data_IF_504525573321
#
_entry.id   IF_504525573321
#
_cell.length_a   1.000
_cell.length_b   1.000
_cell.length_c   1.000
_cell.angle_alpha   90.00
_cell.angle_beta   90.00
_cell.angle_gamma   90.00
#
_symmetry.space_group_name_H-M   'P 1'
#
loop_
_entity.id
_entity.type
_entity.pdbx_description
1 polymer ?
#
# COMPACT_ATOMS: atom_id res chain seq x y z
N UNK A 1 -2.97 24.39 14.74
CA UNK A 1 -2.46 24.81 16.45
C UNK A 1 -0.65 25.87 15.51
N UNK A 2 0.21 25.35 14.95
CA UNK A 2 0.96 26.48 15.16
C UNK A 2 1.18 27.02 13.08
N UNK A 3 0.07 27.97 12.84
CA UNK A 3 0.25 28.44 11.60
C UNK A 3 0.76 29.59 11.47
N UNK A 4 2.27 28.78 11.26
CA UNK A 4 3.16 29.71 11.03
C UNK A 4 3.75 29.55 9.39
N UNK A 5 4.40 30.80 8.59
CA UNK A 5 4.27 30.33 6.89
C UNK A 5 6.15 30.03 7.06
N UNK A 6 6.86 30.05 8.30
CA UNK A 6 8.03 30.13 8.18
C UNK A 6 8.40 28.60 8.91
N UNK A 7 7.65 27.92 9.12
CA UNK A 7 8.01 26.49 9.98
C UNK A 7 8.10 25.79 8.43
N UNK A 8 9.55 25.00 8.68
CA UNK A 8 9.77 23.91 7.83
C UNK A 8 9.76 22.52 8.68
N UNK A 9 9.01 21.47 7.57
CA UNK A 9 8.42 20.37 8.35
C UNK A 9 9.20 19.37 7.65
N UNK A 10 9.98 18.63 8.24
CA UNK A 10 10.67 17.57 7.75
C UNK A 10 10.04 15.85 7.71
N UNK A 11 9.85 15.03 7.13
CA UNK A 11 9.40 13.75 7.60
C UNK A 11 10.23 12.64 8.33
N UNK A 12 10.28 11.79 9.39
CA UNK A 12 11.61 10.96 9.55
C UNK A 12 11.09 9.44 9.26
N UNK A 13 11.47 8.83 9.20
CA UNK A 13 10.99 7.09 9.02
C UNK A 13 12.01 6.34 10.79
N UNK A 14 11.28 5.99 11.22
CA UNK A 14 11.47 5.52 12.42
C UNK A 14 10.90 4.28 13.16
N UNK A 15 11.01 3.57 13.27
CA UNK A 15 10.17 2.48 14.29
C UNK A 15 11.19 2.51 15.54
N UNK A 16 10.48 1.19 16.38
CA UNK A 16 11.07 0.86 17.78
C UNK A 16 11.99 0.10 17.43
N UNK A 17 12.10 -0.89 16.23
CA UNK A 17 13.61 -1.16 15.81
C UNK A 17 14.81 -0.20 14.89
N UNK A 18 14.52 0.86 15.37
CA UNK A 18 15.71 2.20 14.84
C UNK A 18 15.30 3.26 13.81
N UNK A 19 16.27 4.06 13.55
CA UNK A 19 16.13 4.96 12.60
C UNK A 19 16.53 4.42 11.58
N UNK A 20 15.64 5.13 10.56
CA UNK A 20 16.31 4.40 8.88
C UNK A 20 16.25 5.36 7.85
N UNK A 21 15.59 6.74 7.99
CA UNK A 21 15.58 7.63 7.22
C UNK A 21 15.07 9.22 7.68
N UNK A 22 15.48 10.32 6.52
CA UNK A 22 14.99 11.46 7.05
C UNK A 22 15.09 12.27 5.68
N UNK A 23 13.82 12.98 4.91
CA UNK A 23 13.93 13.77 4.74
C UNK A 23 14.81 15.12 4.92
N UNK A 24 15.97 15.46 3.77
CA UNK A 24 16.48 16.35 3.71
C UNK A 24 16.63 17.17 2.97
N UNK A 25 15.29 17.28 1.72
CA UNK A 25 15.04 18.47 0.95
C UNK A 25 13.52 19.16 1.30
N UNK A 26 13.43 20.28 1.26
CA UNK A 26 11.76 20.81 1.45
C UNK A 26 11.02 20.89 0.54
N UNK A 27 9.87 20.08 0.29
CA UNK A 27 8.86 19.91 -0.54
C UNK A 27 9.21 18.29 -1.65
N UNK A 28 9.96 17.66 -0.66
CA UNK A 28 10.32 16.66 -1.21
C UNK A 28 9.61 15.43 -0.74
N UNK A 29 9.40 14.14 -0.85
CA UNK A 29 8.89 13.51 0.26
C UNK A 29 9.65 12.28 -0.42
N UNK A 30 10.84 12.17 -0.61
CA UNK A 30 12.12 11.06 -0.65
C UNK A 30 13.04 11.34 0.68
N UNK A 31 13.24 10.36 1.26
CA UNK A 31 13.94 10.52 2.65
C UNK A 31 15.69 9.69 2.05
N UNK A 32 16.02 10.34 2.60
CA UNK A 32 17.96 9.85 2.80
C UNK A 32 18.07 8.66 3.65
N UNK A 33 18.45 7.18 2.54
CA UNK A 33 18.55 6.17 3.87
C UNK A 33 19.66 6.62 4.72
N UNK A 34 19.41 6.27 6.23
CA UNK A 34 21.04 6.78 7.02
C UNK A 34 21.57 5.49 7.14
N UNK A 35 22.49 5.32 6.91
CA UNK A 35 23.88 3.87 6.26
C UNK A 35 24.77 4.01 7.62
N UNK A 36 25.27 4.99 8.40
CA UNK A 36 25.89 4.95 9.72
C UNK A 36 25.43 5.31 10.77
N UNK A 37 24.01 4.88 11.20
CA UNK A 37 23.17 4.95 12.27
C UNK A 37 22.95 2.96 12.60
N UNK A 38 24.25 2.36 12.33
CA UNK A 38 24.52 1.08 13.08
C UNK A 38 23.75 -0.03 12.64
N UNK A 39 23.21 -0.05 11.54
CA UNK A 39 22.31 -0.56 10.76
C UNK A 39 22.33 -1.58 9.62
N UNK A 40 22.97 -2.63 9.16
CA UNK A 40 22.47 -3.06 8.18
C UNK A 40 21.59 -3.23 7.33
N UNK A 41 21.51 -2.64 6.10
CA UNK A 41 19.65 -2.94 5.18
C UNK A 41 20.45 -4.24 4.08
N UNK A 42 19.37 -4.96 3.99
CA UNK A 42 19.03 -5.94 2.57
C UNK A 42 17.46 -5.74 2.55
N UNK A 43 17.41 -6.55 1.33
CA UNK A 43 15.77 -6.27 0.31
C UNK A 43 15.56 -7.36 -0.02
N UNK A 44 14.29 -7.59 -0.39
CA UNK A 44 13.61 -8.49 -0.91
C UNK A 44 12.70 -7.95 -2.09
N UNK A 45 13.06 -7.91 -3.39
CA UNK A 45 11.86 -7.73 -4.31
C UNK A 45 10.30 -8.65 -3.74
N UNK A 46 10.08 -7.16 -3.90
CA UNK A 46 8.48 -7.95 -3.86
C UNK A 46 7.61 -8.75 -4.77
N UNK A 47 8.29 -8.81 -5.50
CA UNK A 47 7.61 -9.34 -7.03
C UNK A 47 8.21 -10.79 -6.57
N UNK A 48 9.02 -11.15 -5.45
CA UNK A 48 9.10 -12.89 -4.95
C UNK A 48 9.38 -12.75 -3.62
N UNK A 49 8.52 -12.27 -3.09
CA UNK A 49 8.44 -12.12 -1.45
C UNK A 49 7.31 -13.29 -1.17
N UNK A 50 7.85 -13.86 -0.27
CA UNK A 50 6.86 -14.79 0.35
C UNK A 50 6.65 -15.67 -0.85
N UNK A 51 7.49 -16.00 -1.88
CA UNK A 51 7.52 -17.01 -3.26
C UNK A 51 9.16 -18.24 -2.71
N UNK A 52 8.75 -19.08 -3.47
CA UNK A 52 10.03 -20.11 -3.50
C UNK A 52 11.10 -19.32 -3.98
N UNK A 53 11.33 -18.18 -5.05
CA UNK A 53 12.14 -17.66 -5.82
C UNK A 53 12.98 -16.82 -4.72
N UNK A 54 12.44 -16.50 -3.53
CA UNK A 54 12.86 -15.32 -2.58
C UNK A 54 14.35 -15.05 -2.58
N UNK A 55 14.90 -14.07 -2.80
CA UNK A 55 16.17 -13.30 -2.66
C UNK A 55 16.37 -12.49 -1.75
N UNK A 56 16.90 -12.50 -0.68
CA UNK A 56 17.60 -11.79 0.10
C UNK A 56 18.79 -10.88 -0.52
N UNK A 57 18.64 -9.26 -0.92
CA UNK A 57 20.08 -9.29 -1.58
C UNK A 57 20.11 -8.05 -0.87
N UNK A 58 21.61 -7.51 -1.25
CA UNK A 58 22.20 -6.30 -0.20
C UNK A 58 21.99 -4.82 -0.82
N UNK A 59 22.28 -3.63 -0.17
CA UNK A 59 21.91 -2.56 -0.43
C UNK A 59 22.76 -2.00 -1.90
N UNK A 60 23.75 -2.58 -2.17
CA UNK A 60 24.52 -2.40 -3.67
C UNK A 60 23.81 -3.06 -4.68
N UNK A 61 22.43 -4.06 -4.75
CA UNK A 61 22.20 -5.21 -5.88
C UNK A 61 20.69 -4.36 -6.21
N UNK A 62 20.24 -3.13 -4.88
CA UNK A 62 19.47 -2.66 -5.65
C UNK A 62 18.80 -1.59 -6.52
N UNK A 63 17.66 -1.78 -6.96
CA UNK A 63 17.35 -1.18 -8.23
C UNK A 63 16.62 0.28 -8.00
N UNK A 64 16.74 1.01 -9.33
CA UNK A 64 15.63 2.30 -9.27
C UNK A 64 14.23 2.13 -9.62
N UNK A 65 13.65 2.25 -9.05
CA UNK A 65 11.87 2.15 -8.83
C UNK A 65 11.21 0.87 -9.11
N UNK A 66 11.91 -0.28 -8.29
CA UNK A 66 11.37 -1.38 -8.09
C UNK A 66 11.31 -1.09 -6.64
N UNK A 67 9.80 -2.17 -6.08
CA UNK A 67 9.86 -1.91 -4.51
C UNK A 67 9.87 -3.12 -3.96
N UNK A 68 10.38 -3.17 -2.40
CA UNK A 68 11.39 -3.56 -1.48
C UNK A 68 10.60 -4.05 -0.53
N UNK A 69 10.34 -4.97 0.25
CA UNK A 69 10.42 -5.78 2.01
C UNK A 69 11.71 -5.00 2.53
N UNK A 70 12.19 -4.52 3.37
CA UNK A 70 13.17 -4.12 4.22
C UNK A 70 13.45 -5.01 5.05
N UNK A 71 14.45 -5.36 5.14
CA UNK A 71 15.22 -6.63 6.47
C UNK A 71 16.22 -5.21 7.25
N UNK A 72 16.59 -5.76 8.41
CA UNK A 72 17.42 -4.97 9.36
C UNK A 72 18.17 -6.06 10.18
N UNK A 73 19.65 -5.85 10.12
CA UNK A 73 20.26 -6.44 11.05
C UNK A 73 21.09 -5.05 11.77
N UNK A 74 20.82 -5.22 13.13
CA UNK A 74 21.21 -4.03 14.30
C UNK A 74 22.21 -4.31 15.01
N UNK A 75 22.81 -3.47 15.41
CA UNK A 75 23.70 -3.88 16.89
C UNK A 75 22.92 -3.89 18.10
N UNK A 76 21.68 -3.90 17.56
CA UNK A 76 20.79 -3.68 19.46
C UNK A 76 20.42 -5.53 19.41
N UNK A 77 20.82 -5.94 18.28
CA UNK A 77 20.56 -7.58 18.29
C UNK A 77 19.59 -8.37 17.84
N UNK A 78 19.00 -7.16 16.27
CA UNK A 78 18.10 -8.07 15.71
C UNK A 78 19.01 -8.57 14.61
N UNK A 79 18.85 -9.55 13.98
CA UNK A 79 19.36 -10.32 12.99
C UNK A 79 18.08 -10.41 11.49
N UNK A 80 18.61 -10.15 10.41
CA UNK A 80 17.62 -9.77 9.50
C UNK A 80 16.27 -10.13 9.58
N UNK A 81 15.90 -8.74 10.69
CA UNK A 81 14.61 -8.70 10.70
C UNK A 81 13.45 -8.10 10.02
N UNK A 82 12.84 -8.57 9.32
CA UNK A 82 11.81 -8.49 8.26
C UNK A 82 10.77 -7.10 9.15
N UNK A 83 10.81 -5.65 9.18
CA UNK A 83 10.27 -4.75 9.32
C UNK A 83 9.05 -4.85 8.94
N UNK A 84 8.62 -5.09 8.01
CA UNK A 84 6.84 -5.11 7.24
C UNK A 84 6.89 -4.15 6.30
N UNK A 85 7.53 -3.04 6.31
CA UNK A 85 7.35 -1.73 5.36
C UNK A 85 7.95 -2.47 4.33
N UNK A 86 7.51 -2.21 3.35
CA UNK A 86 8.04 -2.13 1.70
C UNK A 86 8.77 0.06 1.41
N UNK A 87 9.59 -0.04 0.55
CA UNK A 87 10.27 1.21 0.12
C UNK A 87 10.35 0.64 -1.11
N UNK A 88 10.47 2.05 -1.81
CA UNK A 88 11.19 1.97 -3.61
C UNK A 88 12.15 3.12 -3.40
N UNK A 89 13.43 2.81 -3.88
CA UNK A 89 14.63 3.68 -4.16
C UNK A 89 14.05 4.76 -5.33
N UNK A 90 14.65 5.91 -5.05
CA UNK A 90 13.92 6.85 -5.97
C UNK A 90 15.66 7.39 -6.42
N UNK A 91 16.85 7.28 -6.19
CA UNK A 91 18.04 7.56 -6.09
C UNK A 91 19.14 6.58 -5.28
N UNK A 92 20.06 5.89 -5.99
CA UNK A 92 21.10 4.84 -5.49
C UNK A 92 22.57 6.13 -5.44
N UNK A 93 22.49 7.16 -5.52
CA UNK A 93 23.98 7.77 -5.12
C UNK A 93 23.38 9.33 -5.05
N UNK A 94 22.89 10.12 -3.38
CA UNK A 94 22.72 8.89 -2.56
C UNK A 94 21.84 7.88 -2.95
N UNK A 95 21.58 7.26 -1.36
CA UNK A 95 20.60 6.41 -1.70
C UNK A 95 19.93 7.45 -1.15
N UNK A 96 18.41 7.23 -1.59
CA UNK A 96 16.82 7.51 -1.31
C UNK A 96 15.59 6.88 -1.73
N UNK A 97 14.87 6.80 -0.69
CA UNK A 97 13.57 6.35 -0.38
C UNK A 97 12.66 6.73 -0.56
N UNK A 98 11.45 6.11 -0.81
CA UNK A 98 10.16 6.65 -0.64
C UNK A 98 9.17 5.30 0.54
N UNK A 99 8.63 5.29 1.30
CA UNK A 99 8.24 4.55 1.87
C UNK A 99 6.56 4.61 0.67
N UNK A 100 6.56 2.82 0.42
CA UNK A 100 5.20 2.40 -0.25
C UNK A 100 4.24 1.92 0.10
N UNK A 101 4.75 1.48 1.50
CA UNK A 101 3.83 0.78 1.85
C UNK A 101 4.16 -0.25 3.46
N UNK A 102 3.13 -1.67 3.44
CA UNK A 102 3.71 -2.99 3.97
C UNK A 102 3.31 -3.77 3.66
N UNK A 103 4.54 -4.78 3.59
CA UNK A 103 4.68 -6.48 3.20
C UNK A 103 3.18 -7.02 3.86
N UNK A 104 2.51 -6.61 4.52
CA UNK A 104 1.10 -7.12 4.72
C UNK A 104 -0.36 -6.83 4.16
N UNK A 105 0.33 -5.63 3.30
CA UNK A 105 -0.95 -4.38 2.41
C UNK A 105 -0.52 -4.16 1.26
N UNK A 106 -0.58 -5.09 0.20
CA UNK A 106 -0.43 -5.60 -0.97
C UNK A 106 -1.28 -6.53 -1.51
N UNK A 107 -1.58 -6.43 -2.66
CA UNK A 107 -2.11 -7.61 -4.00
C UNK A 107 -1.70 -7.86 -4.98
N UNK A 108 -1.35 -9.20 -5.10
CA UNK A 108 -0.40 -9.57 -5.66
C UNK A 108 -0.62 -11.34 -6.35
N UNK A 109 -2.29 -11.44 -5.72
CA UNK A 109 -2.60 -12.94 -6.00
C UNK A 109 -2.34 -13.36 -7.38
N UNK A 110 -2.47 -12.42 -8.49
CA UNK A 110 -2.45 -13.14 -9.96
C UNK A 110 -1.24 -11.76 -10.42
N UNK A 111 0.18 -11.45 -9.99
CA UNK A 111 1.22 -11.08 -10.25
C UNK A 111 0.66 -9.44 -10.59
N UNK A 112 0.01 -8.88 -10.18
CA UNK A 112 -0.32 -7.59 -9.97
C UNK A 112 0.34 -6.42 -9.35
N UNK A 113 0.73 -7.06 -8.12
CA UNK A 113 1.40 -6.07 -7.64
C UNK A 113 1.37 -4.46 -7.13
N UNK A 114 0.22 -4.77 -6.46
CA UNK A 114 -0.67 -3.67 -6.28
C UNK A 114 -0.75 -3.29 -4.61
N UNK A 115 0.23 -2.25 -4.32
CA UNK A 115 0.25 -1.37 -3.16
C UNK A 115 -0.90 -0.49 -2.44
N UNK A 116 -0.55 -0.25 -1.60
CA UNK A 116 -1.26 0.68 -0.78
C UNK A 116 -1.46 2.35 -1.14
N UNK A 117 -0.26 2.85 -1.98
CA UNK A 117 -0.03 3.94 -2.95
C UNK A 117 -1.10 3.91 -3.98
N UNK A 118 -0.82 3.33 -4.98
CA UNK A 118 -1.83 3.00 -6.20
C UNK A 118 -3.21 3.36 -5.53
N UNK A 119 -3.31 2.21 -4.43
CA UNK A 119 -5.02 2.73 -3.92
C UNK A 119 -5.58 3.70 -3.42
N UNK A 120 -4.37 4.69 -2.90
CA UNK A 120 -4.72 5.32 -1.59
C UNK A 120 -4.98 6.54 -3.20
N UNK A 121 -3.97 6.38 -4.29
CA UNK A 121 -3.96 7.99 -5.17
C UNK A 121 -5.35 7.42 -5.93
N UNK A 122 -5.45 6.23 -6.39
CA UNK A 122 -7.17 6.02 -6.94
C UNK A 122 -8.46 6.28 -5.92
N UNK A 123 -8.27 6.37 -4.56
CA UNK A 123 -9.35 6.75 -3.65
C UNK A 123 -9.61 8.53 -3.68
N UNK A 124 -7.87 9.16 -3.80
CA UNK A 124 -7.98 10.55 -3.55
C UNK A 124 -8.44 10.99 -4.96
N UNK A 125 -8.51 10.36 -5.94
CA UNK A 125 -9.11 10.70 -7.63
C UNK A 125 -10.25 10.84 -7.34
N UNK A 126 -11.13 9.78 -7.12
CA UNK A 126 -12.68 9.59 -6.73
C UNK A 126 -13.22 10.35 -5.77
N UNK A 127 -12.45 11.11 -4.72
CA UNK A 127 -13.15 12.19 -3.70
C UNK A 127 -12.67 13.38 -4.16
N UNK A 128 -11.77 14.12 -5.46
CA UNK A 128 -11.31 15.37 -6.05
C UNK A 128 -11.90 15.35 -7.53
N UNK A 129 -12.29 14.28 -8.16
CA UNK A 129 -12.38 14.54 -9.27
C UNK A 129 -14.01 14.54 -10.14
N UNK A 130 -14.63 13.24 -8.59
CA UNK A 130 -16.08 12.88 -8.82
C UNK A 130 -16.93 13.15 -7.58
N UNK A 131 -16.38 13.79 -6.56
CA UNK A 131 -17.02 14.85 -5.35
C UNK A 131 -17.33 13.36 -4.55
N UNK A 132 -16.55 11.80 -5.19
CA UNK A 132 -17.01 10.86 -3.51
C UNK A 132 -16.72 11.29 -2.42
N UNK A 133 -17.90 11.42 -1.47
CA UNK A 133 -17.52 11.48 0.11
C UNK A 133 -16.74 10.08 0.79
N UNK A 134 -15.85 9.38 0.72
CA UNK A 134 -14.94 8.10 0.75
C UNK A 134 -14.29 8.19 2.54
N UNK A 135 -14.94 7.51 3.18
CA UNK A 135 -14.89 7.38 4.61
C UNK A 135 -13.29 6.33 5.07
N UNK A 136 -13.77 5.41 4.59
CA UNK A 136 -12.56 4.35 4.62
C UNK A 136 -12.55 3.33 3.52
N UNK A 137 -11.90 2.58 3.02
CA UNK A 137 -11.95 1.65 2.07
C UNK A 137 -11.21 0.00 2.48
N UNK A 138 -11.35 -1.20 1.31
CA UNK A 138 -10.46 -2.23 1.77
C UNK A 138 -10.64 -3.12 0.29
N UNK A 139 -8.99 -3.61 0.00
CA UNK A 139 -9.81 -4.21 -1.33
C UNK A 139 -9.04 -5.70 -0.82
N UNK A 140 -9.75 -6.59 -1.49
CA UNK A 140 -9.00 -8.11 -1.54
C UNK A 140 -9.62 -8.95 -2.76
N UNK A 141 -8.87 -9.70 -2.88
CA UNK A 141 -9.18 -10.77 -4.47
C UNK A 141 -10.49 -11.20 -4.38
N UNK A 142 -10.87 -11.17 -5.31
CA UNK A 142 -11.89 -12.89 -5.64
C UNK A 142 -11.26 -13.38 -6.60
N UNK A 143 -10.58 -14.74 -6.00
CA UNK A 143 -10.27 -15.64 -6.49
C UNK A 143 -11.12 -16.30 -8.23
N UNK A 144 -9.93 -16.91 -8.71
CA UNK A 144 -10.16 -17.63 -10.01
C UNK A 144 -11.21 -19.19 -9.59
N UNK A 145 -11.67 -19.24 -10.09
CA UNK A 145 -12.63 -20.38 -10.22
C UNK A 145 -12.53 -20.90 -11.33
N UNK A 146 -12.70 -22.61 -11.73
CA UNK A 146 -13.08 -23.07 -13.34
C UNK A 146 -13.89 -22.20 -14.14
N UNK A 147 -14.70 -21.58 -13.85
CA UNK A 147 -15.59 -20.66 -15.13
C UNK A 147 -15.50 -19.58 -14.28
N UNK A 148 -14.41 -18.53 -13.62
CA UNK A 148 -14.51 -17.50 -13.26
C UNK A 148 -13.25 -17.05 -13.14
N UNK A 149 -12.82 -15.77 -13.64
CA UNK A 149 -11.45 -14.97 -13.65
C UNK A 149 -11.42 -14.36 -12.42
N UNK A 150 -10.54 -13.97 -11.86
CA UNK A 150 -9.98 -13.16 -10.51
C UNK A 150 -10.65 -11.56 -10.86
N UNK A 151 -10.43 -11.16 -9.75
CA UNK A 151 -11.08 -9.99 -9.65
C UNK A 151 -10.63 -8.77 -8.20
N UNK A 152 -10.21 -7.43 -8.40
CA UNK A 152 -10.19 -6.80 -7.23
C UNK A 152 -11.64 -6.43 -6.74
N UNK A 153 -12.34 -7.16 -5.13
CA UNK A 153 -13.47 -6.65 -4.59
C UNK A 153 -12.93 -5.49 -3.64
N UNK A 154 -13.45 -4.05 -4.07
CA UNK A 154 -12.96 -2.95 -3.61
C UNK A 154 -14.64 -2.81 -2.76
N UNK A 155 -14.21 -3.10 -1.18
CA UNK A 155 -15.19 -2.62 -0.11
C UNK A 155 -15.21 -1.08 0.31
N UNK A 156 -16.14 -0.04 0.00
CA UNK A 156 -15.62 1.52 0.14
C UNK A 156 -17.12 1.83 1.40
N UNK A 157 -16.80 2.42 2.03
CA UNK A 157 -17.58 3.15 2.88
C UNK A 157 -17.86 4.90 2.48
N UNK A 158 -18.92 4.88 2.36
CA UNK A 158 -19.08 6.33 1.91
C UNK A 158 -19.71 7.28 3.24
N UNK A 159 -19.48 8.46 3.13
CA UNK A 159 -20.45 9.27 4.42
C UNK A 159 -21.84 9.84 3.67
N UNK A 160 -21.43 9.80 2.22
CA UNK A 160 -22.73 10.13 1.64
C UNK A 160 -23.16 9.38 0.70
N UNK A 161 -24.45 8.94 0.43
CA UNK A 161 -24.81 7.68 -0.78
C UNK A 161 -23.87 8.09 -1.96
N UNK A 162 -23.11 7.37 -3.08
CA UNK A 162 -22.81 7.86 -4.66
C UNK A 162 -24.32 7.90 -5.06
N UNK A 163 -24.03 8.89 -5.79
CA UNK A 163 -24.77 8.84 -7.02
C UNK A 163 -24.74 7.64 -7.99
N UNK A 164 -26.31 7.14 -8.04
CA UNK A 164 -26.05 5.41 -8.83
C UNK A 164 -25.91 5.21 -10.13
N UNK A 165 -25.80 6.67 -10.84
CA UNK A 165 -25.39 6.86 -12.17
C UNK A 165 -23.51 7.03 -12.50
N UNK A 166 -23.04 7.22 -11.70
CA UNK A 166 -21.62 6.90 -11.60
C UNK A 166 -21.05 5.46 -11.75
N UNK A 167 -20.59 5.44 -12.65
CA UNK A 167 -19.81 3.76 -12.22
C UNK A 167 -18.32 3.73 -12.09
N UNK A 168 -18.09 3.41 -10.42
CA UNK A 168 -17.07 3.61 -9.97
C UNK A 168 -16.28 2.52 -10.04
N UNK A 169 -16.80 1.37 -10.12
CA UNK A 169 -15.94 0.01 -10.64
C UNK A 169 -15.37 0.58 -11.86
N UNK A 170 -15.76 1.45 -13.18
CA UNK A 170 -15.00 1.65 -13.99
C UNK A 170 -13.86 2.37 -13.85
N UNK A 171 -14.43 3.38 -13.37
CA UNK A 171 -13.56 4.70 -12.94
C UNK A 171 -12.32 3.52 -12.17
N UNK A 172 -12.42 3.31 -10.80
CA UNK A 172 -10.96 2.42 -9.98
C UNK A 172 -10.30 1.82 -11.72
N UNK A 173 -10.81 0.70 -12.09
CA UNK A 173 -10.46 0.18 -13.37
C UNK A 173 -9.43 1.20 -14.18
N UNK A 174 -9.64 2.03 -14.38
CA UNK A 174 -9.13 3.22 -15.16
C UNK A 174 -8.05 4.14 -14.63
N UNK A 175 -8.47 4.20 -13.31
CA UNK A 175 -7.55 4.78 -12.52
C UNK A 175 -6.12 4.09 -12.01
N UNK A 176 -6.74 2.59 -11.64
CA UNK A 176 -5.37 2.06 -11.53
C UNK A 176 -4.45 1.47 -12.39
N UNK A 177 -5.10 1.29 -13.18
CA UNK A 177 -4.47 1.10 -14.86
C UNK A 177 -3.70 2.26 -14.91
N UNK A 178 -3.76 3.42 -14.71
CA UNK A 178 -2.58 4.16 -15.00
C UNK A 178 -1.27 4.80 -13.49
N UNK A 179 -1.48 4.02 -12.20
CA UNK A 179 -0.86 3.81 -11.22
C UNK A 179 -0.17 2.75 -11.30
N UNK A 180 -0.64 1.70 -11.92
CA UNK A 180 0.27 0.33 -11.86
C UNK A 180 -0.24 -0.26 -13.33
N UNK A 181 1.42 -0.56 -13.76
CA UNK A 181 1.97 -1.20 -15.26
C UNK A 181 1.20 -2.72 -14.75
N UNK A 182 1.41 -3.66 -14.23
CA UNK A 182 1.55 -4.76 -14.06
C UNK A 182 0.08 -4.84 -13.58
N UNK A 183 -0.92 -4.65 -12.99
CA UNK A 183 -2.23 -4.65 -13.20
C UNK A 183 -2.82 -4.10 -14.10
N UNK A 184 -2.40 -3.10 -15.24
CA UNK A 184 -3.09 -3.14 -17.11
C UNK A 184 -2.49 -3.97 -17.55
N UNK A 185 -0.72 -4.76 -17.33
CA UNK A 185 -0.93 -6.25 -18.23
C UNK A 185 -1.79 -7.47 -17.73
N UNK A 186 -2.47 -7.38 -16.57
CA UNK A 186 -3.11 -8.85 -16.04
C UNK A 186 -4.69 -8.19 -16.66
N UNK A 187 -5.22 -6.79 -16.44
CA UNK A 187 -6.16 -6.17 -17.14
C UNK A 187 -6.70 -6.51 -18.65
N UNK A 188 -5.23 -6.59 -19.30
CA UNK A 188 -5.37 -6.79 -20.58
C UNK A 188 -6.49 -8.09 -21.19
N UNK A 189 -7.37 -7.42 -21.96
CA UNK A 189 -8.64 -8.22 -22.84
C UNK A 189 -9.19 -9.04 -21.62
N UNK A 190 -9.41 -8.99 -20.42
CA UNK A 190 -9.90 -9.64 -19.02
C UNK A 190 -9.36 -10.65 -19.37
N UNK A 191 -7.81 -11.27 -19.60
CA UNK A 191 -7.30 -12.68 -19.81
C UNK A 191 -7.23 -13.23 -18.04
N UNK A 192 -6.78 -12.67 -17.49
CA UNK A 192 -6.13 -13.14 -16.08
C UNK A 192 -7.11 -12.07 -14.77
N UNK A 193 -7.19 -10.63 -15.33
CA UNK A 193 -8.10 -10.33 -14.17
C UNK A 193 -9.20 -9.65 -15.13
N UNK A 194 -10.73 -9.66 -14.66
CA UNK A 194 -12.06 -8.97 -14.99
C UNK A 194 -11.92 -7.16 -14.36
N UNK A 195 -13.09 -6.39 -14.54
CA UNK A 195 -12.83 -5.44 -13.60
C UNK A 195 -13.33 -5.33 -12.09
N UNK A 196 -12.49 -4.33 -11.36
CA UNK A 196 -13.09 -4.58 -9.92
C UNK A 196 -14.35 -4.65 -9.97
N UNK A 197 -14.77 -4.97 -8.57
CA UNK A 197 -16.29 -5.42 -8.12
C UNK A 197 -16.23 -3.83 -7.09
N UNK A 198 -16.84 -3.64 -6.74
CA UNK A 198 -17.21 -2.28 -5.66
C UNK A 198 -18.84 -2.67 -5.01
N UNK A 199 -18.34 -2.54 -3.86
CA UNK A 199 -19.26 -3.22 -2.58
C UNK A 199 -19.58 -1.82 -1.75
N UNK A 200 -20.40 -1.31 -1.69
CA UNK A 200 -21.18 -0.06 -0.81
C UNK A 200 -21.33 -0.22 0.29
N UNK A 201 -20.40 -0.04 1.46
CA UNK A 201 -20.37 -0.25 3.28
C UNK A 201 -21.66 0.23 3.66
N UNK A 202 -21.97 -0.20 4.77
CA UNK A 202 -23.14 0.56 5.33
C UNK A 202 -22.36 1.80 6.03
N UNK A 203 -22.89 2.73 6.60
CA UNK A 203 -22.58 3.57 7.14
C UNK A 203 -21.99 3.57 8.79
N UNK A 204 -20.52 3.74 8.84
CA UNK A 204 -19.86 3.13 10.13
C UNK A 204 -19.51 2.11 10.43
N UNK A 205 -19.39 1.37 8.81
CA UNK A 205 -19.12 -0.43 9.06
C UNK A 205 -17.76 -0.33 9.75
N UNK A 206 -16.44 0.42 9.38
CA UNK A 206 -15.78 0.22 9.73
C UNK A 206 -14.95 0.51 11.09
N UNK A 207 -15.73 1.60 11.82
CA UNK A 207 -15.90 1.84 13.13
C UNK A 207 -16.77 1.02 14.05
N UNK A 208 -17.58 0.83 13.74
CA UNK A 208 -18.35 -0.82 14.19
C UNK A 208 -17.69 -1.88 14.24
N UNK A 209 -16.43 -2.20 13.29
CA UNK A 209 -15.69 -3.16 13.33
C UNK A 209 -14.50 -2.97 14.02
N UNK A 210 -13.81 -1.79 14.24
CA UNK A 210 -13.19 -1.44 14.95
C UNK A 210 -13.21 -1.78 16.74
N UNK A 211 -14.58 -1.04 16.72
CA UNK A 211 -15.37 -1.37 18.41
C UNK A 211 -15.18 -2.76 18.68
N UNK A 212 -15.75 -3.67 17.96
CA UNK A 212 -15.67 -5.34 17.90
C UNK A 212 -14.84 -5.76 18.45
N UNK A 213 -13.93 -5.45 17.90
CA UNK A 213 -12.69 -5.89 18.12
C UNK A 213 -11.51 -5.41 19.10
N UNK A 214 -12.04 -4.27 19.88
CA UNK A 214 -11.16 -3.76 20.68
C UNK A 214 -10.05 -2.73 19.81
N UNK A 215 -10.52 -2.64 18.99
CA UNK A 215 -9.22 -1.85 17.93
C UNK A 215 -9.45 -0.03 17.95
N UNK A 216 -10.46 0.67 18.99
CA UNK A 216 -10.31 1.51 19.17
C UNK A 216 -8.88 2.15 19.66
N UNK A 217 -8.63 3.37 18.94
CA UNK A 217 -7.31 3.72 19.32
C UNK A 217 -6.36 4.65 17.83
N UNK A 218 -6.00 5.38 17.96
CA UNK A 218 -4.82 5.98 16.94
C UNK A 218 -3.49 5.36 16.39
N UNK A 219 -3.42 3.76 17.18
CA UNK A 219 -2.38 3.15 16.44
C UNK A 219 -3.01 2.21 15.26
N UNK A 220 -4.56 1.94 15.59
CA UNK A 220 -5.26 0.62 14.79
C UNK A 220 -5.61 1.06 14.10
N UNK A 221 -5.06 0.26 12.47
CA UNK A 221 -6.31 1.02 11.05
C UNK A 221 -6.55 -0.62 10.75
N UNK A 222 -7.26 0.32 9.72
CA UNK A 222 -8.34 -0.61 8.88
C UNK A 222 -7.03 -1.43 7.71
N UNK A 223 -7.01 -2.70 7.50
CA UNK A 223 -6.40 -3.37 6.76
C UNK A 223 -6.98 -2.76 5.60
N UNK A 224 -5.85 -2.43 4.36
CA UNK A 224 -6.47 -1.76 3.23
C UNK A 224 -6.67 -2.47 1.58
N UNK A 225 -5.46 -3.42 1.85
CA UNK A 225 -5.30 -4.18 0.85
C UNK A 225 -4.94 -5.63 1.75
N UNK A 226 -5.35 -6.86 0.98
CA UNK A 226 -5.29 -7.93 1.70
C UNK A 226 -5.09 -8.96 0.32
N UNK A 227 -3.93 -10.21 0.49
CA UNK A 227 -4.23 -11.15 -0.30
C UNK A 227 -4.92 -12.30 0.26
N UNK A 228 -5.64 -12.10 0.97
CA UNK A 228 -6.95 -13.39 1.46
C UNK A 228 -7.99 -11.91 1.94
N UNK A 229 -9.28 -13.33 1.95
CA UNK A 229 -10.42 -12.75 1.93
C UNK A 229 -10.97 -12.14 3.23
N UNK A 230 -10.09 -12.32 4.72
CA UNK A 230 -10.67 -12.99 5.95
C UNK A 230 -11.28 -11.72 6.61
N UNK A 231 -10.57 -10.52 6.14
CA UNK A 231 -11.13 -9.25 6.66
C UNK A 231 -12.54 -9.30 5.81
N UNK A 232 -12.40 -8.45 4.48
CA UNK A 232 -13.41 -8.19 4.11
C UNK A 232 -15.23 -9.24 4.07
N UNK A 233 -14.81 -10.23 4.33
CA UNK A 233 -16.05 -11.41 4.51
C UNK A 233 -16.70 -11.15 6.01
N UNK A 234 -15.89 -10.08 6.91
CA UNK A 234 -16.07 -9.98 8.40
C UNK A 234 -17.03 -8.49 7.92
N UNK A 235 -17.27 -7.86 6.71
CA UNK A 235 -17.45 -6.62 6.78
C UNK A 235 -19.03 -7.01 5.93
N UNK A 236 -19.24 -7.62 4.95
CA UNK A 236 -20.30 -8.22 3.97
C UNK A 236 -21.13 -9.33 4.79
#
# INVERSE_FOLDING_TARGET
>A
ILNNNTMHYYEIYNASEGFFAIQHENNSNELLLMLDYGIFYEFIDMKCFETKEEKIIPLYEVEKNKNYAILITTNAGLWRYKIGDTVKFTSLSPYKIIITGRTKHFINVFGEEVIIENTDNVINRLSSKYNLKIVDYTVAPIFMESNKKGAHEWFIEFSEEPNKNIKIDEIIDKELKKENSDYEAKRYNNFTLEKPKVVVGSKGVFMKWLEINNKLGGQNKIPRLSNNRKFIEKLI
#
